data_IF_491095031198
#
_entry.id   IF_491095031198
#
_cell.length_a   1.000
_cell.length_b   1.000
_cell.length_c   1.000
_cell.angle_alpha   90.00
_cell.angle_beta   90.00
_cell.angle_gamma   90.00
#
_symmetry.space_group_name_H-M   'P 1'
#
loop_
_entity.id
_entity.type
_entity.pdbx_description
1 polymer ?
#
# COMPACT_ATOMS: atom_id res chain seq x y z
N UNK A 1 -20.74 -13.87 2.01
CA UNK A 1 -21.26 -13.01 0.41
C UNK A 1 -20.60 -13.77 -0.02
N UNK A 2 -21.22 -14.10 -1.16
CA UNK A 2 -20.76 -14.63 -2.66
C UNK A 2 -20.04 -13.30 -3.26
N UNK A 3 -19.34 -13.13 -4.02
CA UNK A 3 -19.00 -12.31 -4.86
C UNK A 3 -18.78 -13.22 -6.61
N UNK A 4 -19.95 -11.90 -7.38
CA UNK A 4 -19.68 -12.67 -8.71
C UNK A 4 -18.34 -13.34 -9.46
N UNK A 5 -18.79 -14.84 -9.86
CA UNK A 5 -16.88 -15.22 -10.15
C UNK A 5 -16.97 -14.87 -11.43
N UNK A 6 -16.05 -15.34 -12.26
CA UNK A 6 -15.79 -15.20 -13.57
C UNK A 6 -16.10 -16.52 -14.35
N UNK A 7 -16.74 -16.52 -15.25
CA UNK A 7 -17.00 -17.67 -16.10
C UNK A 7 -16.36 -18.74 -16.48
N UNK A 8 -14.66 -18.09 -16.26
CA UNK A 8 -13.55 -19.38 -16.35
C UNK A 8 -12.12 -18.94 -16.04
N UNK A 9 -11.72 -19.89 -15.35
CA UNK A 9 -10.08 -19.56 -14.79
C UNK A 9 -9.27 -19.95 -15.12
N UNK A 10 -7.71 -19.40 -15.66
CA UNK A 10 -7.11 -20.25 -15.76
C UNK A 10 -5.46 -20.02 -15.17
N UNK A 11 -4.56 -21.01 -15.24
CA UNK A 11 -3.33 -20.98 -14.54
C UNK A 11 -2.32 -19.77 -14.78
N UNK A 12 -2.12 -19.23 -14.30
CA UNK A 12 -1.32 -18.12 -14.38
C UNK A 12 0.38 -18.23 -14.74
N UNK A 13 0.66 -19.31 -14.41
CA UNK A 13 1.72 -20.03 -13.88
C UNK A 13 3.12 -19.34 -14.06
N UNK A 14 2.35 -18.56 -12.10
CA UNK A 14 2.83 -17.92 -11.41
C UNK A 14 2.47 -18.18 -10.05
N UNK A 15 3.44 -18.62 -9.30
CA UNK A 15 3.00 -18.87 -8.01
C UNK A 15 2.31 -18.03 -7.08
N UNK A 16 2.22 -16.67 -6.75
CA UNK A 16 2.03 -16.02 -6.17
C UNK A 16 0.71 -15.38 -6.59
N UNK A 17 0.30 -15.44 -8.09
CA UNK A 17 -1.07 -14.97 -8.59
C UNK A 17 -1.78 -16.28 -8.68
N UNK A 18 -1.20 -17.57 -8.90
CA UNK A 18 -2.57 -18.74 -8.70
C UNK A 18 -2.92 -18.95 -9.93
N UNK A 19 -4.33 -18.97 -9.82
CA UNK A 19 -5.77 -18.75 -10.90
C UNK A 19 -6.20 -17.56 -11.03
N UNK A 20 -5.89 -17.02 -12.82
CA UNK A 20 -6.79 -15.73 -13.05
C UNK A 20 -7.46 -15.75 -13.49
N UNK A 21 -8.78 -14.93 -13.85
CA UNK A 21 -10.19 -15.37 -14.97
C UNK A 21 -9.14 -15.51 -16.54
N UNK A 22 -9.88 -16.26 -16.97
CA UNK A 22 -9.23 -16.88 -18.36
C UNK A 22 -9.05 -15.79 -18.98
N UNK A 23 -9.45 -14.46 -19.45
CA UNK A 23 -9.69 -13.44 -20.16
C UNK A 23 -8.34 -12.82 -19.73
N UNK A 24 -8.08 -12.81 -18.81
CA UNK A 24 -6.79 -11.62 -17.65
C UNK A 24 -5.55 -11.94 -18.55
N UNK A 25 -4.69 -11.07 -19.12
CA UNK A 25 -3.52 -10.96 -19.45
C UNK A 25 -2.19 -11.11 -18.46
N UNK A 26 -0.98 -11.35 -18.33
CA UNK A 26 -0.23 -11.59 -17.88
C UNK A 26 1.11 -10.44 -18.40
N UNK A 27 1.39 -9.60 -17.85
CA UNK A 27 2.63 -8.37 -17.76
C UNK A 27 3.40 -8.63 -17.20
N UNK A 28 4.82 -7.97 -17.58
CA UNK A 28 5.81 -7.63 -16.74
C UNK A 28 5.74 -6.17 -16.02
N UNK A 29 6.04 -6.44 -14.82
CA UNK A 29 6.21 -4.97 -13.98
C UNK A 29 6.76 -3.66 -14.80
N UNK A 30 7.85 -3.73 -15.52
CA UNK A 30 8.56 -3.07 -16.72
C UNK A 30 7.88 -2.89 -17.55
N UNK A 31 6.37 -3.15 -18.24
CA UNK A 31 5.86 -2.85 -19.22
C UNK A 31 4.78 -1.26 -18.72
N UNK A 32 4.84 -1.38 -17.42
CA UNK A 32 3.53 -0.80 -16.73
C UNK A 32 4.09 -0.07 -16.09
N UNK A 33 5.20 0.17 -15.80
CA UNK A 33 5.66 1.12 -14.40
C UNK A 33 7.25 1.01 -15.18
N UNK A 34 7.79 2.58 -15.04
CA UNK A 34 9.47 2.81 -15.07
C UNK A 34 9.49 3.59 -13.86
N UNK A 35 10.73 3.33 -12.98
CA UNK A 35 11.41 3.61 -12.24
C UNK A 35 12.09 5.37 -12.27
N UNK A 36 11.60 5.85 -11.28
CA UNK A 36 11.83 7.56 -11.56
C UNK A 36 13.20 7.71 -10.66
N UNK A 37 14.28 7.95 -11.04
CA UNK A 37 15.36 7.48 -10.23
C UNK A 37 16.22 9.35 -10.28
N UNK A 38 15.33 9.95 -10.45
CA UNK A 38 15.76 11.96 -10.35
C UNK A 38 15.49 12.01 -8.85
N UNK A 39 17.06 12.92 -8.78
CA UNK A 39 17.66 13.20 -7.61
C UNK A 39 17.31 15.10 -7.30
N UNK A 40 16.34 14.84 -6.40
CA UNK A 40 16.24 16.27 -6.02
C UNK A 40 16.67 16.84 -4.41
N UNK A 41 16.20 17.95 -4.07
CA UNK A 41 16.08 18.62 -2.38
C UNK A 41 14.92 18.27 -1.85
N UNK A 42 14.79 18.12 -0.70
CA UNK A 42 13.47 18.55 0.82
C UNK A 42 13.34 19.64 0.28
N UNK A 43 14.08 20.97 -0.02
CA UNK A 43 13.62 22.45 -0.15
C UNK A 43 13.25 22.43 -1.14
N UNK A 44 13.62 22.00 -2.80
CA UNK A 44 12.55 22.37 -3.75
C UNK A 44 10.74 21.34 -3.98
N UNK A 45 11.43 20.03 -2.99
CA UNK A 45 10.37 19.14 -2.88
C UNK A 45 9.79 18.85 -1.68
N UNK A 46 8.79 19.12 -1.08
CA UNK A 46 8.92 18.77 0.19
C UNK A 46 8.51 16.95 0.58
N UNK A 47 9.36 16.70 1.96
CA UNK A 47 9.93 15.12 2.41
C UNK A 47 8.47 14.82 2.33
N UNK A 48 8.19 13.35 1.97
CA UNK A 48 6.91 12.63 2.56
C UNK A 48 7.53 11.64 3.10
N UNK A 49 6.66 10.88 3.30
CA UNK A 49 6.71 9.61 4.56
C UNK A 49 6.42 8.36 3.85
N UNK A 50 6.62 7.17 4.04
CA UNK A 50 5.97 6.00 3.12
C UNK A 50 5.56 5.08 4.51
N UNK A 51 4.38 4.83 4.53
CA UNK A 51 3.69 4.10 5.86
C UNK A 51 2.95 3.15 5.27
N UNK A 52 2.48 2.06 5.72
CA UNK A 52 1.43 1.05 5.44
C UNK A 52 0.28 1.28 5.02
N UNK A 53 -0.46 3.02 5.44
CA UNK A 53 -1.39 3.40 5.45
C UNK A 53 -1.81 4.30 4.16
N UNK A 54 -0.16 4.38 3.43
CA UNK A 54 0.04 5.17 2.38
C UNK A 54 1.52 6.35 2.06
N UNK A 55 1.29 6.95 1.42
CA UNK A 55 2.32 7.94 1.12
C UNK A 55 1.78 9.62 2.17
N UNK A 56 2.42 10.37 2.72
CA UNK A 56 1.56 11.24 3.31
C UNK A 56 3.00 12.68 3.57
N UNK A 57 2.40 13.38 3.61
CA UNK A 57 3.21 14.82 4.08
C UNK A 57 4.77 14.18 5.52
N UNK A 58 5.52 14.35 5.42
CA UNK A 58 6.56 14.21 6.47
C UNK A 58 6.32 15.16 7.57
N UNK A 59 6.23 14.94 8.97
CA UNK A 59 5.36 15.61 10.01
C UNK A 59 6.71 16.44 10.65
N UNK A 60 6.36 17.31 10.91
CA UNK A 60 7.49 18.41 11.10
C UNK A 60 8.81 17.63 12.10
N UNK A 61 8.11 17.01 13.26
CA UNK A 61 8.75 16.32 14.62
C UNK A 61 8.95 14.84 14.28
N UNK A 62 9.52 14.52 12.78
CA UNK A 62 9.95 13.13 12.44
C UNK A 62 11.48 13.47 12.14
N UNK A 63 12.23 12.78 12.62
CA UNK A 63 13.68 13.07 12.25
C UNK A 63 13.97 13.08 11.13
N UNK A 64 14.05 14.33 10.30
CA UNK A 64 14.69 14.61 9.27
C UNK A 64 15.93 13.66 8.86
N UNK A 65 15.75 13.31 7.70
CA UNK A 65 17.25 12.72 7.22
C UNK A 65 18.54 13.55 6.97
N UNK A 66 19.88 13.38 7.58
CA UNK A 66 20.81 14.83 7.59
C UNK A 66 21.12 14.56 5.77
N UNK A 67 20.90 14.40 4.74
CA UNK A 67 21.05 14.48 3.50
C UNK A 67 19.35 14.64 3.06
N UNK A 68 19.13 16.18 3.19
CA UNK A 68 17.90 16.93 2.72
C UNK A 68 18.27 17.08 0.80
N UNK A 69 19.37 16.89 0.58
CA UNK A 69 19.76 17.53 -0.90
C UNK A 69 20.03 15.50 -1.87
N UNK A 70 19.89 14.85 -1.19
CA UNK A 70 19.68 13.86 -1.78
C UNK A 70 18.52 13.01 -1.75
N UNK A 71 17.45 12.79 -2.55
CA UNK A 71 16.36 12.64 -2.13
C UNK A 71 15.72 12.33 -3.64
N UNK A 72 14.85 11.39 -3.77
CA UNK A 72 14.36 11.14 -4.91
C UNK A 72 13.06 11.56 -5.12
N UNK A 73 12.77 12.05 -6.66
CA UNK A 73 11.41 12.80 -6.73
C UNK A 73 9.93 12.01 -6.55
N UNK A 74 9.27 12.34 -6.23
CA UNK A 74 7.70 11.44 -6.35
C UNK A 74 7.37 12.60 -6.73
N UNK A 75 6.43 12.20 -8.30
CA UNK A 75 4.96 13.37 -9.00
C UNK A 75 3.55 12.80 -8.20
N UNK A 76 2.67 13.56 -8.17
CA UNK A 76 1.23 13.25 -8.00
C UNK A 76 0.40 11.68 -8.77
N UNK A 77 -0.15 11.28 -8.29
CA UNK A 77 0.13 9.88 -9.05
C UNK A 77 1.45 8.55 -9.21
N UNK A 78 2.73 8.76 -8.86
CA UNK A 78 3.55 7.66 -8.69
C UNK A 78 3.04 6.67 -7.58
N UNK A 79 3.59 5.25 -7.91
CA UNK A 79 3.70 4.46 -6.87
C UNK A 79 4.53 4.53 -6.43
N UNK A 80 4.69 4.87 -4.51
CA UNK A 80 6.64 4.45 -3.67
C UNK A 80 6.04 3.27 -2.83
N UNK A 81 7.04 2.64 -2.65
CA UNK A 81 7.14 1.47 -2.00
C UNK A 81 8.45 2.09 -1.24
N UNK A 82 8.39 0.87 -0.16
CA UNK A 82 9.85 1.26 1.31
C UNK A 82 10.50 -0.20 0.54
N UNK A 83 11.59 0.01 -0.01
CA UNK A 83 12.33 -1.31 -0.47
C UNK A 83 13.03 -2.32 0.60
N UNK A 84 12.69 -1.40 2.25
CA UNK A 84 13.03 -2.50 3.41
C UNK A 84 12.36 -4.07 3.59
N UNK A 85 12.92 -4.98 3.90
CA UNK A 85 11.47 -6.09 4.72
C UNK A 85 11.60 -5.33 6.15
N UNK A 86 12.35 -4.53 7.06
CA UNK A 86 11.61 -4.20 8.09
C UNK A 86 10.59 -3.00 7.92
N UNK A 87 9.96 -2.92 6.73
CA UNK A 87 9.51 -1.71 6.50
C UNK A 87 8.28 -2.34 5.67
N UNK A 88 7.73 -3.74 5.65
CA UNK A 88 7.27 -4.65 4.63
C UNK A 88 5.65 -3.96 4.65
N UNK A 89 5.32 -3.93 3.32
CA UNK A 89 3.43 -3.16 2.84
C UNK A 89 3.53 -1.73 2.62
N UNK A 90 5.35 -0.86 3.37
CA UNK A 90 4.89 0.72 3.70
C UNK A 90 4.73 0.84 1.85
N UNK A 91 3.70 1.42 1.88
CA UNK A 91 3.52 1.89 -0.31
C UNK A 91 2.47 2.53 -0.65
N UNK A 92 2.29 3.34 -1.46
CA UNK A 92 1.01 3.76 -2.02
C UNK A 92 0.96 5.01 -2.64
N UNK A 93 0.51 5.26 -3.37
CA UNK A 93 -0.02 6.53 -4.17
C UNK A 93 0.21 7.57 -3.72
N UNK A 94 1.36 8.35 -4.26
CA UNK A 94 1.51 9.87 -3.97
C UNK A 94 0.45 10.92 -4.69
N UNK A 95 -0.69 11.35 -3.48
CA UNK A 95 -1.82 12.72 -3.50
C UNK A 95 -0.73 13.74 -3.94
N UNK A 96 0.19 14.23 -4.02
CA UNK A 96 1.37 15.23 -4.17
C UNK A 96 2.33 15.28 -4.60
N UNK A 97 3.10 16.11 -5.19
CA UNK A 97 4.59 16.08 -5.52
C UNK A 97 5.45 16.32 -4.14
N UNK A 98 6.38 15.40 -4.36
CA UNK A 98 7.32 15.42 -3.22
C UNK A 98 8.60 15.26 -3.55
N UNK A 99 9.73 14.42 -2.32
CA UNK A 99 10.38 13.48 -2.19
C UNK A 99 10.55 12.75 -0.82
N UNK A 100 11.25 11.69 -1.62
CA UNK A 100 11.29 10.72 -0.56
C UNK A 100 12.97 9.79 -0.59
N UNK A 101 13.46 9.56 0.56
CA UNK A 101 14.88 8.92 1.06
C UNK A 101 14.97 7.84 -0.09
N UNK A 102 16.23 7.73 -0.67
CA UNK A 102 16.67 6.71 -2.04
C UNK A 102 16.25 5.28 -1.75
N UNK A 103 16.42 5.15 -0.32
CA UNK A 103 15.80 3.42 -0.43
C UNK A 103 14.37 3.00 -0.85
N UNK A 104 13.22 4.27 -1.03
CA UNK A 104 12.19 4.10 -1.55
C UNK A 104 12.36 3.80 -3.16
N UNK A 105 11.30 2.86 -3.78
CA UNK A 105 11.55 2.94 -5.39
C UNK A 105 9.88 3.94 -5.76
N UNK A 106 10.62 4.22 -6.55
CA UNK A 106 9.10 5.25 -7.06
C UNK A 106 8.77 5.01 -8.51
N UNK A 107 7.53 4.70 -8.87
CA UNK A 107 7.39 3.88 -10.23
C UNK A 107 6.14 4.70 -10.63
N UNK A 108 6.45 5.45 -11.85
CA UNK A 108 5.57 5.82 -12.41
C UNK A 108 4.93 4.95 -13.41
N UNK A 109 3.49 5.28 -13.31
CA UNK A 109 2.23 3.77 -13.67
C UNK A 109 2.40 4.49 -15.78
N UNK A 110 2.37 4.06 -16.38
CA UNK A 110 2.19 3.78 -17.69
C UNK A 110 0.85 2.72 -18.21
N UNK A 111 0.15 3.36 -18.79
CA UNK A 111 -1.32 2.13 -19.18
C UNK A 111 -1.58 1.37 -18.46
N UNK A 112 -1.84 1.96 -16.91
CA UNK A 112 -2.62 1.16 -16.00
C UNK A 112 -2.89 1.86 -15.06
N UNK A 113 -4.42 1.35 -14.53
CA UNK A 113 -5.42 2.33 -13.60
C UNK A 113 -4.39 2.61 -12.40
N UNK A 114 -4.17 3.93 -11.61
CA UNK A 114 -3.40 3.83 -10.86
C UNK A 114 -3.83 3.14 -9.56
N UNK A 115 -5.37 3.26 -8.88
CA UNK A 115 -5.61 3.09 -8.03
C UNK A 115 -6.07 1.20 -7.80
N UNK A 116 -6.19 0.71 -9.21
CA UNK A 116 -6.38 -0.89 -9.52
C UNK A 116 -4.63 -1.19 -8.78
N UNK A 117 -3.68 -0.50 -9.97
CA UNK A 117 -2.10 -1.09 -9.01
C UNK A 117 -1.94 -0.96 -7.49
N UNK A 118 -2.64 0.12 -7.39
CA UNK A 118 -2.62 0.24 -5.43
C UNK A 118 -3.23 -0.60 -4.62
N UNK A 119 -4.11 -1.11 -5.27
CA UNK A 119 -4.44 -2.62 -4.54
C UNK A 119 -3.67 -3.83 -4.83
N UNK A 120 -3.50 -4.14 -6.07
CA UNK A 120 -2.82 -5.03 -6.34
C UNK A 120 -1.30 -5.31 -5.73
N UNK A 121 -0.44 -4.17 -5.92
CA UNK A 121 0.56 -3.80 -4.85
C UNK A 121 0.92 -3.81 -3.38
N UNK A 122 -0.29 -3.47 -2.60
CA UNK A 122 -0.98 -3.61 -1.25
C UNK A 122 -1.81 -5.21 -0.94
N UNK A 123 -1.53 -6.26 -1.56
CA UNK A 123 -2.37 -7.51 -1.67
C UNK A 123 -0.93 -8.20 -0.98
N UNK A 124 -1.37 -8.95 0.07
CA UNK A 124 -0.57 -9.92 0.77
C UNK A 124 0.40 -10.51 -0.11
N UNK A 125 -0.54 -10.73 -1.25
CA UNK A 125 0.32 -11.69 -2.05
C UNK A 125 1.63 -11.05 -2.72
N UNK A 126 1.43 -9.99 -3.08
CA UNK A 126 2.49 -9.30 -4.20
C UNK A 126 3.87 -8.68 -2.88
N UNK A 127 3.23 -8.15 -2.03
CA UNK A 127 3.66 -7.63 -0.77
C UNK A 127 5.00 -9.37 -0.04
N UNK A 128 4.38 -10.40 -0.32
CA UNK A 128 5.29 -11.15 0.01
C UNK A 128 6.47 -11.99 -1.30
N UNK A 129 5.53 -11.46 -2.23
CA UNK A 129 7.07 -11.92 -3.29
C UNK A 129 7.11 -10.69 -3.50
N UNK A 130 7.14 -9.54 -3.13
CA UNK A 130 8.12 -8.40 -3.48
C UNK A 130 9.60 -8.15 -2.48
N UNK A 131 9.53 -9.07 -1.44
CA UNK A 131 10.41 -9.06 -0.17
C UNK A 131 10.74 -10.66 -0.44
N UNK A 132 10.64 -11.48 -0.52
CA UNK A 132 10.69 -12.47 -1.55
C UNK A 132 12.14 -12.35 -2.27
N UNK A 133 11.97 -11.60 -3.69
CA UNK A 133 12.82 -11.52 -4.30
C UNK A 133 14.50 -10.53 -3.85
N UNK A 134 14.24 -10.01 -2.45
CA UNK A 134 15.35 -9.02 -1.84
C UNK A 134 16.65 -9.62 -1.71
N UNK A 135 17.16 -8.80 -1.66
CA UNK A 135 19.10 -9.10 -0.95
C UNK A 135 19.17 -8.41 -0.20
N UNK A 136 20.27 -9.59 0.97
CA UNK A 136 21.00 -8.84 1.80
C UNK A 136 21.79 -9.89 2.84
N UNK A 137 22.64 -9.21 3.77
CA UNK A 137 23.35 -10.32 4.92
C UNK A 137 22.44 -10.86 5.36
N UNK A 138 21.51 -10.24 6.02
CA UNK A 138 20.26 -10.16 7.63
C UNK A 138 19.04 -10.24 6.96
N UNK A 139 18.46 -11.09 7.20
CA UNK A 139 17.14 -11.24 6.89
C UNK A 139 16.25 -9.75 7.35
N UNK A 140 16.82 -9.22 8.34
CA UNK A 140 15.92 -8.14 8.62
C UNK A 140 16.29 -6.98 7.86
N UNK A 141 17.43 -7.14 6.80
CA UNK A 141 17.67 -5.38 6.13
C UNK A 141 17.62 -5.52 4.71
N UNK A 142 17.05 -6.99 4.24
CA UNK A 142 17.03 -7.09 2.72
C UNK A 142 15.88 -5.97 2.25
N UNK A 143 16.71 -6.01 1.26
CA UNK A 143 16.21 -4.53 0.49
C UNK A 143 16.09 -5.38 -1.39
N UNK A 144 14.55 -4.76 -1.59
CA UNK A 144 14.41 -5.41 -3.13
C UNK A 144 14.71 -4.20 -3.99
N UNK A 145 15.20 -3.73 -4.95
CA UNK A 145 15.17 -2.86 -5.69
C UNK A 145 14.52 -2.82 -7.24
N UNK A 146 14.41 -2.18 -7.80
CA UNK A 146 13.15 -2.38 -9.33
C UNK A 146 13.86 -3.38 -9.90
N UNK A 147 15.09 -3.37 -10.15
CA UNK A 147 15.64 -4.91 -10.92
C UNK A 147 15.39 -5.87 -10.85
N UNK A 148 14.96 -6.14 -8.91
CA UNK A 148 14.77 -7.67 -9.05
C UNK A 148 13.97 -7.58 -9.07
N UNK A 149 12.46 -6.85 -9.16
CA UNK A 149 10.93 -7.02 -9.20
C UNK A 149 10.95 -6.59 -10.62
N UNK A 150 11.07 -5.66 -11.73
CA UNK A 150 10.75 -5.64 -12.59
C UNK A 150 10.28 -6.77 -13.75
N UNK A 151 10.31 -7.91 -13.79
CA UNK A 151 10.60 -8.90 -14.16
C UNK A 151 9.08 -9.89 -14.05
N UNK A 152 9.07 -9.17 -12.91
CA UNK A 152 7.73 -10.32 -12.36
C UNK A 152 6.66 -9.84 -12.82
N UNK A 153 5.65 -10.59 -13.01
CA UNK A 153 4.59 -11.18 -13.58
C UNK A 153 3.15 -10.14 -13.26
N UNK A 154 2.51 -9.47 -13.62
CA UNK A 154 1.30 -9.35 -12.83
C UNK A 154 0.34 -9.11 -13.53
N UNK A 155 -1.28 -9.70 -12.96
CA UNK A 155 -2.56 -10.08 -14.04
C UNK A 155 -2.81 -8.81 -14.10
N UNK A 156 -3.38 -8.87 -15.30
CA UNK A 156 -4.31 -7.46 -16.20
C UNK A 156 -5.35 -7.73 -16.97
N UNK A 157 -6.38 -7.49 -16.04
CA UNK A 157 -7.40 -7.00 -16.87
C UNK A 157 -7.80 -5.88 -17.81
N UNK A 158 -8.67 -5.76 -18.54
CA UNK A 158 -9.00 -4.49 -19.63
C UNK A 158 -8.94 -3.21 -18.12
N UNK A 159 -8.38 -2.26 -19.42
CA UNK A 159 -8.11 -1.03 -18.70
C UNK A 159 -9.91 -0.52 -17.89
N UNK A 160 -10.82 -0.85 -18.58
CA UNK A 160 -12.38 -0.52 -18.11
C UNK A 160 -12.45 -1.72 -17.32
N UNK A 161 -12.18 -2.96 -16.82
CA UNK A 161 -12.59 -3.18 -15.91
C UNK A 161 -11.30 -3.02 -14.43
N UNK A 162 -9.98 -2.79 -15.33
CA UNK A 162 -9.08 -1.92 -13.71
C UNK A 162 -9.83 -0.91 -13.18
N UNK A 163 -10.63 -0.16 -13.72
CA UNK A 163 -11.41 1.38 -13.37
C UNK A 163 -12.73 0.59 -12.72
N UNK A 164 -13.19 -0.58 -12.57
CA UNK A 164 -14.47 -1.50 -12.00
C UNK A 164 -14.19 -1.96 -11.17
N UNK A 165 -13.13 -2.53 -10.80
CA UNK A 165 -11.87 -3.19 -9.69
C UNK A 165 -12.02 -1.95 -8.78
N UNK A 166 -11.59 -1.38 -9.28
CA UNK A 166 -10.70 -0.09 -8.14
C UNK A 166 -11.99 0.55 -7.50
N UNK A 167 -13.00 0.56 -8.54
CA UNK A 167 -13.85 1.54 -7.76
C UNK A 167 -14.80 0.57 -6.97
N UNK A 168 -14.67 -0.69 -6.76
CA UNK A 168 -15.46 -1.67 -6.03
C UNK A 168 -14.68 -1.83 -4.94
N UNK A 169 -13.14 -1.30 -4.99
CA UNK A 169 -12.54 -1.47 -3.83
C UNK A 169 -12.79 -0.70 -2.87
N UNK A 170 -12.67 0.48 -3.04
CA UNK A 170 -12.69 1.46 -2.98
C UNK A 170 -14.34 1.86 -1.99
N UNK A 171 -15.48 1.46 -2.70
CA UNK A 171 -16.27 0.95 -2.18
C UNK A 171 -16.38 0.31 -0.69
N UNK A 172 -15.57 -0.91 -1.41
CA UNK A 172 -15.75 -1.76 -0.09
C UNK A 172 -14.86 -1.40 1.43
N UNK A 173 -13.73 -0.91 0.85
CA UNK A 173 -12.78 -0.38 2.15
C UNK A 173 -13.40 0.62 2.65
N UNK A 174 -14.23 1.53 2.19
CA UNK A 174 -14.64 2.90 3.19
C UNK A 174 -15.92 2.13 3.54
N UNK A 175 -16.41 1.18 3.24
CA UNK A 175 -17.62 0.73 4.56
C UNK A 175 -17.30 0.10 5.34
N UNK A 176 -16.07 -0.92 5.28
CA UNK A 176 -15.21 -1.52 6.35
C UNK A 176 -14.82 -0.50 7.18
N UNK A 177 -14.22 0.73 6.46
CA UNK A 177 -13.55 1.70 7.55
C UNK A 177 -14.61 2.48 8.61
N UNK A 178 -15.84 2.72 7.71
CA UNK A 178 -16.59 3.15 8.66
C UNK A 178 -17.34 2.21 9.99
N UNK A 179 -17.06 0.94 9.62
CA UNK A 179 -18.12 0.09 10.26
C UNK A 179 -16.90 -0.40 11.51
N UNK A 180 -15.55 -0.20 11.26
CA UNK A 180 -14.50 0.06 12.64
C UNK A 180 -14.35 0.99 13.24
N UNK A 181 -14.88 2.50 12.51
CA UNK A 181 -15.11 3.31 13.02
C UNK A 181 -16.09 3.55 14.19
N UNK A 182 -17.48 2.51 13.48
CA UNK A 182 -18.56 2.28 14.56
C UNK A 182 -18.34 1.41 15.59
N UNK A 183 -17.50 0.30 15.39
CA UNK A 183 -17.15 -0.26 16.62
C UNK A 183 -16.49 -0.13 17.48
N UNK A 184 -15.17 0.70 17.25
CA UNK A 184 -14.53 1.87 17.91
C UNK A 184 -15.12 2.61 19.07
N UNK A 185 -16.31 3.47 18.41
CA UNK A 185 -17.03 4.17 19.41
C UNK A 185 -17.84 3.34 20.23
N UNK A 186 -18.33 2.28 19.52
CA UNK A 186 -19.10 1.29 20.66
C UNK A 186 -18.02 0.85 21.87
N UNK A 187 -16.97 0.71 21.72
CA UNK A 187 -15.81 0.25 22.63
C UNK A 187 -15.48 1.19 23.70
N UNK A 188 -15.53 2.33 22.80
CA UNK A 188 -15.09 3.81 24.21
C UNK A 188 -16.58 3.93 25.01
N UNK A 189 -17.58 3.47 24.29
CA UNK A 189 -18.89 4.20 25.01
C UNK A 189 -19.51 2.93 26.19
N UNK A 190 -18.85 1.79 25.72
CA UNK A 190 -18.92 0.54 26.82
C UNK A 190 -17.48 0.61 27.66
N UNK A 191 -16.57 1.17 27.49
CA UNK A 191 -15.37 1.70 28.93
C UNK A 191 -16.11 2.39 29.68
N UNK A 192 -17.01 3.87 29.04
CA UNK A 192 -17.47 4.74 29.77
C UNK A 192 -18.49 3.82 30.51
N UNK A 193 -19.44 3.18 30.18
CA UNK A 193 -20.61 2.39 31.13
C UNK A 193 -20.15 1.77 32.27
N UNK A 194 -19.25 0.93 32.01
CA UNK A 194 -18.14 -0.22 32.98
C UNK A 194 -17.38 0.85 33.76
N UNK A 195 -16.76 2.00 33.78
CA UNK A 195 -16.59 2.92 35.01
C UNK A 195 -17.71 3.27 35.62
N UNK A 196 -18.87 3.77 35.42
CA UNK A 196 -20.31 4.51 35.84
C UNK A 196 -20.80 3.07 36.52
N UNK A 197 -20.76 1.91 36.16
CA UNK A 197 -21.55 0.50 37.12
C UNK A 197 -20.65 0.67 38.12
N UNK A 198 -19.37 0.37 37.92
CA UNK A 198 -18.25 1.02 38.97
C UNK A 198 -18.30 1.45 39.66
N UNK A 199 -18.22 2.87 39.35
CA UNK A 199 -18.35 3.89 40.44
C UNK A 199 -19.22 3.66 41.64
N UNK A 200 -20.98 3.85 40.88
CA UNK A 200 -22.03 3.53 41.42
C UNK A 200 -22.25 1.90 42.35
N UNK A 201 -21.19 1.32 42.08
CA UNK A 201 -21.51 -0.10 43.04
C UNK A 201 -20.37 0.68 44.19
N UNK A 202 -19.70 1.09 44.10
CA UNK A 202 -18.09 0.84 45.03
C UNK A 202 -18.76 2.37 46.20
N UNK A 203 -19.54 3.12 45.76
CA UNK A 203 -20.25 4.29 46.10
C UNK A 203 -21.41 4.73 46.66
N UNK A 204 -22.68 3.85 45.88
CA UNK A 204 -24.18 3.80 46.04
C UNK A 204 -24.63 2.28 46.56
N UNK A 205 -23.73 1.34 46.70
CA UNK A 205 -24.45 -0.14 46.59
C UNK A 205 -24.61 -0.58 45.73
N UNK A 206 -25.00 -1.65 45.83
CA UNK A 206 -26.06 -2.65 44.59
C UNK A 206 -27.33 -2.97 45.17
N UNK A 207 -28.24 -2.68 44.38
CA UNK A 207 -29.50 -2.24 44.93
C UNK A 207 -29.99 -2.76 43.72
#
# INVERSE_FOLDING_TARGET
MSYATYDSYKDSGVDWLGKIPSDWELGRISAFFSERRQKVSDKDYPALSVTKLGVFPQWENVAKSNDGDNRKLVKKGDFVINSRSDRKGSSGIAKQDGSVSLINIVLKPVNIEPRYSEYLFKSYNFIEEFYRVGHGIVADLWTTRFDDIKNSMIALPTFDEQVKIANFLDQKTAQIDQAIALKQQQIEKLGEYKQIVIQNAVTKGIN
#
